data_IF_746672516722
#
_entry.id   IF_746672516722
#
_cell.length_a   1.000
_cell.length_b   1.000
_cell.length_c   1.000
_cell.angle_alpha   90.00
_cell.angle_beta   90.00
_cell.angle_gamma   90.00
#
_symmetry.space_group_name_H-M   'P 1'
#
loop_
_entity.id
_entity.type
_entity.pdbx_description
1 polymer ?
#
# COMPACT_ATOMS: atom_id res chain seq x y z
N UNK A 1 7.05 6.54 0.42
CA UNK A 1 8.75 6.75 1.44
C UNK A 1 9.41 5.51 1.37
N UNK A 2 10.80 5.26 1.89
CA UNK A 2 11.65 4.09 2.29
C UNK A 2 12.61 4.81 3.36
N UNK A 3 13.31 3.66 3.96
CA UNK A 3 14.25 3.63 4.66
C UNK A 3 14.90 4.24 4.31
N UNK A 4 15.93 5.31 4.95
CA UNK A 4 16.67 6.07 4.75
C UNK A 4 18.50 5.64 4.80
N UNK A 5 18.19 4.79 5.18
CA UNK A 5 20.14 4.29 5.61
C UNK A 5 20.22 2.75 4.62
N UNK A 6 18.85 2.59 3.74
CA UNK A 6 18.82 1.28 2.54
C UNK A 6 19.19 1.94 0.76
N UNK A 7 19.14 1.04 -0.05
CA UNK A 7 19.41 1.68 -1.23
C UNK A 7 18.15 2.37 -1.68
N UNK A 8 17.32 2.42 -1.07
CA UNK A 8 16.39 3.64 -1.25
C UNK A 8 15.43 2.98 -2.64
N UNK A 9 15.28 1.73 -2.92
CA UNK A 9 15.01 1.36 -4.31
C UNK A 9 13.25 0.63 -4.27
N UNK A 10 12.95 0.76 -2.85
CA UNK A 10 11.49 0.31 -2.57
C UNK A 10 10.76 1.26 -1.79
N UNK A 11 9.74 1.89 -2.89
CA UNK A 11 8.86 2.53 -2.12
C UNK A 11 7.40 2.28 -1.46
N UNK A 12 7.23 2.63 -0.04
CA UNK A 12 6.25 2.29 0.57
C UNK A 12 5.67 3.53 0.68
N UNK A 13 4.03 3.36 1.34
CA UNK A 13 3.15 4.41 1.14
C UNK A 13 3.13 5.19 2.55
N UNK A 14 3.69 4.51 3.76
CA UNK A 14 3.76 5.39 4.89
C UNK A 14 5.00 5.08 5.24
N UNK A 15 6.12 5.88 6.37
CA UNK A 15 6.68 5.10 6.73
C UNK A 15 6.87 3.82 8.07
N UNK A 16 7.97 3.06 7.91
CA UNK A 16 7.26 1.50 8.72
C UNK A 16 6.29 0.73 8.50
N UNK A 17 5.18 1.43 7.45
CA UNK A 17 4.56 0.37 6.90
C UNK A 17 4.76 -0.28 5.47
N UNK A 18 4.91 -2.31 5.29
CA UNK A 18 5.03 -2.64 4.48
C UNK A 18 4.11 -2.46 3.41
N UNK A 19 3.62 -1.19 2.60
CA UNK A 19 2.08 -1.37 2.00
C UNK A 19 3.27 -0.88 0.49
N UNK A 20 3.66 -1.71 0.11
CA UNK A 20 4.27 -1.59 -1.18
C UNK A 20 3.57 -0.09 -2.35
N UNK A 21 4.40 0.45 -3.17
CA UNK A 21 3.75 1.01 -4.05
C UNK A 21 4.55 1.17 -5.12
N UNK A 22 5.52 1.47 -5.03
CA UNK A 22 6.32 0.92 -6.46
C UNK A 22 8.17 0.58 -6.37
N UNK A 23 8.94 0.45 -7.10
CA UNK A 23 10.61 0.17 -7.49
C UNK A 23 11.12 0.94 -8.25
N UNK A 24 11.90 1.34 -8.06
CA UNK A 24 12.79 2.64 -8.53
C UNK A 24 14.34 1.63 -8.93
N UNK A 25 14.01 2.06 -10.77
CA UNK A 25 15.37 2.25 -11.41
C UNK A 25 16.25 2.39 -10.79
N UNK A 26 18.11 1.61 -11.42
CA UNK A 26 19.41 2.94 -10.64
C UNK A 26 19.34 4.12 -11.30
N UNK A 27 18.34 3.84 -12.48
CA UNK A 27 18.24 5.09 -13.68
C UNK A 27 17.68 6.32 -13.39
N UNK A 28 16.53 6.02 -13.15
CA UNK A 28 15.73 6.56 -12.16
C UNK A 28 16.14 7.24 -10.67
N UNK A 29 16.74 6.75 -9.93
CA UNK A 29 17.53 7.11 -8.83
C UNK A 29 17.90 8.02 -8.51
N UNK A 30 18.80 8.44 -9.72
CA UNK A 30 19.74 9.50 -10.12
C UNK A 30 19.22 10.87 -10.13
N UNK A 31 17.87 10.99 -9.88
CA UNK A 31 16.68 12.40 -10.81
C UNK A 31 15.89 12.21 -9.47
N UNK A 32 16.02 11.05 -8.47
CA UNK A 32 14.72 11.45 -7.53
C UNK A 32 15.04 12.52 -6.51
N UNK A 33 14.43 13.17 -5.60
CA UNK A 33 14.50 14.00 -5.25
C UNK A 33 13.75 13.42 -3.66
N UNK A 34 14.44 13.77 -1.97
CA UNK A 34 13.84 14.01 -0.72
C UNK A 34 12.71 15.18 -1.10
N UNK A 35 12.15 14.67 -0.37
CA UNK A 35 11.01 16.05 -0.01
C UNK A 35 11.26 16.16 1.77
N UNK A 36 11.14 15.05 2.47
CA UNK A 36 10.77 15.24 3.61
C UNK A 36 11.44 13.85 4.56
N UNK A 37 11.90 13.95 5.24
CA UNK A 37 11.93 12.83 6.90
C UNK A 37 11.36 12.62 7.47
N UNK A 38 10.96 11.34 8.21
CA UNK A 38 10.64 11.71 8.98
C UNK A 38 11.51 10.21 10.42
N UNK A 39 11.26 9.95 11.14
CA UNK A 39 11.77 8.73 12.60
C UNK A 39 10.13 8.19 12.95
N UNK A 40 10.41 6.84 12.59
CA UNK A 40 9.41 5.64 13.03
C UNK A 40 9.47 5.88 14.55
N UNK A 41 8.66 6.23 15.77
CA UNK A 41 9.06 6.02 16.67
C UNK A 41 9.52 4.44 17.60
N UNK A 42 8.44 3.28 16.91
CA UNK A 42 8.05 2.31 17.46
C UNK A 42 10.31 1.89 17.01
N UNK A 43 10.98 1.79 16.27
CA UNK A 43 11.75 1.34 15.39
C UNK A 43 13.30 2.19 15.49
N UNK A 44 12.94 4.05 15.99
CA UNK A 44 14.03 4.50 15.98
C UNK A 44 14.66 4.72 14.56
N UNK A 45 13.90 4.19 13.37
CA UNK A 45 14.28 4.07 11.90
C UNK A 45 14.10 5.61 11.29
N UNK A 46 15.12 5.97 10.66
CA UNK A 46 14.77 7.20 9.18
C UNK A 46 13.83 6.85 8.35
N UNK A 47 13.36 7.51 7.67
CA UNK A 47 12.40 7.08 6.59
C UNK A 47 12.41 8.39 5.69
N UNK A 48 12.76 8.60 4.19
CA UNK A 48 13.06 9.59 3.73
C UNK A 48 11.12 9.14 2.65
N UNK A 49 10.87 10.41 1.98
CA UNK A 49 9.45 10.59 1.38
C UNK A 49 10.41 11.19 0.09
N UNK A 50 10.27 10.48 -0.86
CA UNK A 50 10.77 10.40 -2.18
C UNK A 50 9.83 10.79 -3.05
N UNK A 51 10.84 11.64 -4.16
CA UNK A 51 9.32 11.93 -5.35
C UNK A 51 10.54 11.81 -6.70
N UNK A 52 9.59 11.06 -7.61
CA UNK A 52 10.37 10.70 -8.58
C UNK A 52 9.43 10.76 -10.00
N UNK A 53 9.83 11.51 -11.10
CA UNK A 53 9.33 11.69 -12.29
C UNK A 53 9.38 10.26 -13.14
N UNK A 54 8.12 10.13 -13.82
CA UNK A 54 8.33 8.55 -14.81
C UNK A 54 7.62 8.98 -15.67
N UNK A 55 7.70 8.52 -17.03
CA UNK A 55 6.81 8.32 -18.23
C UNK A 55 5.26 6.96 -17.94
N UNK A 56 4.09 7.21 -18.31
CA UNK A 56 3.23 6.13 -18.08
C UNK A 56 2.67 6.73 -19.51
N UNK A 57 2.07 5.55 -19.95
CA UNK A 57 0.77 5.36 -21.19
C UNK A 57 -0.42 5.83 -20.32
N UNK A 58 -1.05 7.10 -21.19
CA UNK A 58 -2.41 7.18 -20.10
C UNK A 58 -3.20 6.18 -20.00
N UNK A 59 -3.67 5.09 -21.25
CA UNK A 59 -4.34 4.23 -21.27
C UNK A 59 -4.05 3.32 -19.92
N UNK A 60 -2.83 3.38 -19.12
CA UNK A 60 -2.48 2.37 -17.97
C UNK A 60 -2.89 3.43 -16.57
N UNK A 61 -3.48 4.31 -16.49
CA UNK A 61 -3.94 5.22 -15.73
C UNK A 61 -5.82 5.02 -15.36
N UNK A 62 -6.25 5.39 -14.01
CA UNK A 62 -7.38 5.21 -14.18
C UNK A 62 -7.85 7.04 -13.41
N UNK A 63 -8.83 7.24 -13.78
CA UNK A 63 -9.11 8.78 -13.33
C UNK A 63 -9.67 8.85 -11.56
N UNK A 64 -10.06 7.67 -10.83
CA UNK A 64 -10.68 7.06 -9.35
C UNK A 64 -10.27 6.19 -8.98
N UNK A 65 -9.52 5.96 -8.05
CA UNK A 65 -9.10 4.70 -7.19
C UNK A 65 -10.06 4.27 -6.77
N UNK A 66 -12.06 4.50 -6.60
CA UNK A 66 -12.57 3.97 -5.71
C UNK A 66 -13.16 2.53 -6.44
N UNK A 67 -13.47 2.93 -7.91
CA UNK A 67 -13.56 1.27 -8.49
C UNK A 67 -12.75 0.55 -8.17
N UNK A 68 -11.78 0.84 -8.16
CA UNK A 68 -10.83 -0.29 -7.59
C UNK A 68 -10.62 -0.96 -6.07
N UNK A 69 -11.10 0.14 -5.10
CA UNK A 69 -11.65 -0.36 -3.61
C UNK A 69 -12.70 -1.22 -3.72
N UNK A 70 -14.07 -0.45 -4.54
CA UNK A 70 -15.00 -1.78 -4.59
C UNK A 70 -15.11 -2.84 -4.89
N UNK A 71 -14.26 -3.13 -5.65
CA UNK A 71 -13.72 -4.19 -6.12
C UNK A 71 -12.98 -5.24 -5.15
N UNK A 72 -11.93 -4.67 -4.78
CA UNK A 72 -11.15 -5.38 -3.74
C UNK A 72 -12.12 -5.68 -2.32
N UNK A 73 -13.57 -4.62 -1.74
CA UNK A 73 -13.95 -4.52 -1.17
C UNK A 73 -15.44 -6.01 -0.99
N UNK A 74 -15.18 -5.80 -2.47
CA UNK A 74 -16.30 -7.44 -3.13
C UNK A 74 -15.54 -8.85 -3.46
N UNK A 75 -14.36 -8.75 -3.42
CA UNK A 75 -12.83 -9.54 -3.50
C UNK A 75 -13.18 -10.18 -1.71
N UNK A 76 -12.94 -9.15 -0.98
CA UNK A 76 -12.91 -9.49 0.84
C UNK A 76 -14.07 -10.09 0.90
N UNK A 77 -15.11 -9.30 0.79
CA UNK A 77 -16.32 -10.03 1.34
C UNK A 77 -17.03 -11.39 0.82
N UNK A 78 -16.66 -11.56 -0.59
CA UNK A 78 -17.33 -12.64 -1.11
C UNK A 78 -16.48 -13.95 -1.08
N UNK A 79 -14.81 -13.63 -0.73
CA UNK A 79 -13.67 -14.63 -0.30
C UNK A 79 -13.75 -15.07 1.03
N UNK A 80 -13.65 -14.29 2.06
CA UNK A 80 -13.16 -14.49 3.32
C UNK A 80 -14.95 -15.04 3.87
N UNK A 81 -15.95 -14.44 3.73
CA UNK A 81 -16.91 -15.11 4.84
C UNK A 81 -17.83 -16.56 4.12
N UNK A 82 -16.45 -17.23 3.35
CA UNK A 82 -17.19 -18.61 2.55
C UNK A 82 -17.16 -19.52 3.67
N UNK A 83 -16.04 -19.59 4.46
CA UNK A 83 -15.71 -20.54 5.70
C UNK A 83 -16.12 -20.43 7.23
N UNK A 84 -16.11 -18.76 7.85
CA UNK A 84 -16.96 -18.34 8.95
C UNK A 84 -16.67 -16.44 8.85
N UNK A 85 -17.57 -16.01 9.39
CA UNK A 85 -17.10 -14.73 9.40
C UNK A 85 -16.12 -13.91 9.35
N UNK A 86 -15.47 -12.88 8.11
CA UNK A 86 -14.64 -11.81 7.87
C UNK A 86 -14.38 -11.63 9.09
N UNK A 87 -13.01 -11.41 9.37
CA UNK A 87 -12.81 -9.98 10.40
C UNK A 87 -12.96 -8.58 10.24
N UNK A 88 -13.40 -7.90 11.06
CA UNK A 88 -13.20 -6.69 10.60
C UNK A 88 -12.37 -5.80 10.25
N UNK A 89 -11.72 -5.20 9.43
CA UNK A 89 -10.60 -4.54 8.52
C UNK A 89 -9.61 -3.83 9.16
N UNK A 90 -10.83 -3.12 10.57
CA UNK A 90 -9.46 -2.15 11.40
C UNK A 90 -9.30 -3.16 12.61
N UNK A 91 -9.73 -4.34 12.38
CA UNK A 91 -8.69 -5.60 13.63
C UNK A 91 -7.74 -5.21 13.23
N UNK A 92 -6.34 -5.63 12.61
CA UNK A 92 -5.13 -5.99 12.43
C UNK A 92 -4.71 -4.42 11.91
N UNK A 93 -3.53 -3.87 12.30
CA UNK A 93 -2.93 -3.00 11.28
C UNK A 93 -2.20 -3.46 10.20
N UNK A 94 -1.55 -2.58 9.84
CA UNK A 94 -1.08 -2.39 8.22
C UNK A 94 -0.18 -3.40 7.81
N UNK A 95 0.75 -3.67 8.94
CA UNK A 95 1.45 -4.78 9.06
C UNK A 95 1.39 -6.49 8.88
N UNK A 96 -0.04 -6.03 9.91
CA UNK A 96 -0.67 -7.31 10.66
C UNK A 96 -1.15 -8.32 9.15
N UNK A 97 -1.82 -7.67 8.64
CA UNK A 97 -2.60 -8.17 7.23
C UNK A 97 -1.65 -8.96 6.28
N UNK A 98 -0.69 -8.32 6.28
CA UNK A 98 0.67 -9.62 5.51
C UNK A 98 0.22 -10.89 5.82
N UNK A 99 0.62 -11.52 7.44
CA UNK A 99 0.59 -12.23 7.83
C UNK A 99 -1.13 -13.19 7.86
N UNK A 100 -1.80 -12.41 7.94
CA UNK A 100 -3.37 -13.02 8.15
C UNK A 100 -3.90 -13.55 6.81
N UNK A 101 -3.87 -11.97 5.59
CA UNK A 101 -3.95 -13.13 4.34
C UNK A 101 -3.21 -14.06 4.00
N UNK A 102 -2.06 -13.85 4.44
CA UNK A 102 -0.85 -15.16 3.54
C UNK A 102 -1.58 -16.77 4.50
N UNK A 103 -1.89 -16.38 5.50
CA UNK A 103 -2.81 -17.69 6.04
C UNK A 103 -3.58 -18.17 5.72
N UNK A 104 -4.78 -17.07 4.79
CA UNK A 104 -5.93 -17.67 4.40
C UNK A 104 -5.94 -17.67 2.69
N UNK A 105 -5.07 -17.24 2.25
CA UNK A 105 -5.04 -17.21 0.64
C UNK A 105 -5.00 -18.73 0.06
N UNK A 106 -4.39 -19.70 0.80
CA UNK A 106 -4.06 -21.02 0.24
C UNK A 106 -5.79 -21.59 -0.04
N UNK A 107 -6.42 -21.34 0.81
CA UNK A 107 -7.61 -21.60 0.79
C UNK A 107 -8.90 -21.02 0.01
N UNK A 108 -8.26 -19.97 -1.22
CA UNK A 108 -9.33 -19.00 -1.61
C UNK A 108 -8.52 -19.51 -3.25
N UNK A 109 -9.36 -18.54 -3.90
CA UNK A 109 -9.29 -19.10 -5.35
C UNK A 109 -8.70 -17.72 -6.47
N UNK A 110 -8.39 -16.95 -5.29
CA UNK A 110 -7.84 -15.29 -5.59
C UNK A 110 -6.50 -15.30 -6.57
N UNK A 111 -6.21 -14.66 -7.46
CA UNK A 111 -4.98 -15.14 -8.79
C UNK A 111 -3.95 -13.92 -7.54
N UNK A 112 -2.54 -14.19 -8.05
CA UNK A 112 -1.88 -13.08 -7.82
C UNK A 112 -1.85 -11.95 -8.05
N UNK A 113 -2.61 -10.81 -8.82
CA UNK A 113 -3.42 -9.90 -8.97
C UNK A 113 -4.34 -9.23 -7.72
N UNK A 114 -5.47 -10.11 -8.10
CA UNK A 114 -6.20 -10.39 -7.10
C UNK A 114 -5.75 -10.09 -5.65
N UNK A 115 -4.81 -10.99 -5.34
CA UNK A 115 -4.39 -11.52 -3.58
C UNK A 115 -3.46 -9.68 -3.39
N UNK A 116 -2.52 -9.21 -4.48
CA UNK A 116 -1.84 -8.10 -4.09
C UNK A 116 -2.97 -6.76 -4.17
N UNK A 117 -3.90 -6.30 -4.29
CA UNK A 117 -4.94 -5.76 -4.83
C UNK A 117 -5.81 -5.84 -3.61
N UNK A 118 -6.10 -6.73 -3.20
CA UNK A 118 -6.77 -7.22 -1.70
C UNK A 118 -5.96 -6.56 -0.26
N UNK A 119 -4.41 -7.40 -0.74
CA UNK A 119 -3.50 -7.11 0.86
C UNK A 119 -3.34 -5.23 0.99
N UNK A 120 -3.50 -5.15 -0.13
CA UNK A 120 -3.14 -3.01 -0.71
C UNK A 120 -4.69 -2.44 -0.29
N UNK A 121 -5.33 -3.17 -0.28
CA UNK A 121 -6.94 -2.52 0.11
C UNK A 121 -6.92 -2.51 1.44
N UNK A 122 -6.61 -3.75 1.88
CA UNK A 122 -7.08 -3.99 3.81
C UNK A 122 -5.81 -3.49 4.09
N UNK A 123 -4.55 -3.04 3.75
CA UNK A 123 -3.38 -2.11 4.60
C UNK A 123 -3.66 -0.81 4.73
N UNK A 124 -4.38 -0.52 3.42
CA UNK A 124 -4.71 1.12 3.20
C UNK A 124 -6.12 0.94 3.98
N UNK A 125 -7.02 0.42 4.76
CA UNK A 125 -8.22 0.87 5.42
C UNK A 125 -7.86 -0.01 6.96
N UNK A 126 -6.68 -0.96 6.81
CA UNK A 126 -6.21 -0.89 8.67
C UNK A 126 -6.35 -0.16 9.64
N UNK A 127 -6.39 -0.67 11.20
CA UNK A 127 -6.41 0.20 12.04
C UNK A 127 -5.77 1.10 12.29
N UNK A 128 -4.12 1.26 11.65
CA UNK A 128 -3.51 2.35 11.68
C UNK A 128 -3.16 3.19 10.48
N UNK A 129 -4.23 2.78 9.27
CA UNK A 129 -4.08 3.37 8.24
C UNK A 129 -5.33 4.09 7.63
N UNK A 130 -6.17 3.28 8.09
CA UNK A 130 -7.74 3.94 7.77
C UNK A 130 -7.77 5.42 7.97
N UNK A 131 -8.55 6.40 7.20
CA UNK A 131 -8.11 7.78 6.77
C UNK A 131 -7.23 8.61 6.87
N UNK A 132 -5.83 7.78 7.10
CA UNK A 132 -4.91 8.06 6.48
C UNK A 132 -5.07 8.80 4.70
N UNK A 133 -5.37 10.10 4.22
CA UNK A 133 -4.90 10.37 2.65
C UNK A 133 -4.02 9.61 2.07
N UNK A 134 -4.47 8.52 0.64
CA UNK A 134 -3.52 8.74 -0.43
C UNK A 134 -3.11 9.88 -0.78
N UNK A 135 -1.42 9.63 -1.29
CA UNK A 135 -0.58 11.41 -1.17
C UNK A 135 -1.13 12.02 -2.50
N UNK A 136 -2.81 11.82 -2.74
CA UNK A 136 -3.59 12.98 -3.00
C UNK A 136 -4.01 14.49 -2.11
N UNK A 137 -2.74 15.39 -2.02
CA UNK A 137 -3.59 16.37 -1.75
C UNK A 137 -3.89 16.69 -2.56
N UNK A 138 -5.52 17.22 -2.33
CA UNK A 138 -6.24 18.18 -3.33
C UNK A 138 -5.59 19.70 -3.20
N UNK A 139 -5.07 19.72 -4.28
CA UNK A 139 -4.88 21.60 -4.86
C UNK A 139 -6.05 22.10 -4.64
N UNK A 140 -6.01 22.76 -3.63
CA UNK A 140 -7.61 23.28 -3.16
C UNK A 140 -7.23 24.75 -3.69
N UNK A 141 -7.62 25.19 -4.93
CA UNK A 141 -7.64 26.75 -5.49
C UNK A 141 -8.41 27.59 -4.90
#
# INVERSE_FOLDING_TARGET
>A
WTESAGRQRVLTQFPGKRIFVASIRGDVQQQVKTLEKTTVADTNTEWSKLQATAWMKKGDMVNDIKPIWAYADSLYNGTCNQCHGAPEISHFDANGWIGTLNGMIGFTSLDKREERTLLKYLQMNASDTAGKAHGDKKEEK
#
